data_IF_737637341028
#
_entry.id   IF_737637341028
#
_cell.length_a   1.000
_cell.length_b   1.000
_cell.length_c   1.000
_cell.angle_alpha   90.00
_cell.angle_beta   90.00
_cell.angle_gamma   90.00
#
_symmetry.space_group_name_H-M   'P 1'
#
loop_
_entity.id
_entity.type
_entity.pdbx_description
1 polymer ?
#
# COMPACT_ATOMS: atom_id res chain seq x y z
N UNK A 1 12.31 18.45 70.84
CA UNK A 1 12.11 19.80 70.84
C UNK A 1 12.65 20.43 69.62
N UNK A 2 11.07 20.59 69.10
CA UNK A 2 11.48 21.56 67.47
C UNK A 2 11.69 22.70 67.81
N UNK A 3 12.65 24.03 67.09
CA UNK A 3 12.69 24.95 66.48
C UNK A 3 11.95 25.53 65.55
N UNK A 4 11.21 26.73 65.65
CA UNK A 4 10.65 27.74 65.23
C UNK A 4 11.26 28.80 64.72
N UNK A 5 10.63 29.98 63.39
CA UNK A 5 11.63 29.79 62.79
C UNK A 5 12.17 31.33 62.49
N UNK A 6 12.47 31.73 61.24
CA UNK A 6 12.76 33.28 60.85
C UNK A 6 13.34 32.90 59.07
N UNK A 7 12.28 33.65 58.66
CA UNK A 7 12.33 33.74 56.94
C UNK A 7 12.83 35.50 56.77
N UNK A 8 13.47 35.17 56.08
CA UNK A 8 14.31 36.89 56.09
C UNK A 8 14.14 37.37 54.40
N UNK A 9 13.82 38.31 54.30
CA UNK A 9 13.31 39.28 53.36
C UNK A 9 14.81 40.30 53.15
N UNK A 10 15.38 39.54 51.61
CA UNK A 10 16.39 40.47 51.22
C UNK A 10 16.29 41.60 50.42
N UNK A 11 16.90 42.63 50.69
CA UNK A 11 17.03 43.91 50.36
C UNK A 11 17.38 44.30 48.85
N UNK A 12 15.77 44.92 48.43
CA UNK A 12 15.64 45.26 47.07
C UNK A 12 16.99 45.91 46.26
N UNK A 13 18.22 46.23 46.74
CA UNK A 13 19.31 46.81 46.21
C UNK A 13 20.27 45.70 45.93
N UNK A 14 19.92 44.57 46.73
CA UNK A 14 21.01 43.46 46.35
C UNK A 14 20.45 42.65 45.13
N UNK A 15 18.74 42.95 45.27
CA UNK A 15 18.45 42.21 44.27
C UNK A 15 18.55 42.85 42.95
N UNK A 16 18.84 43.98 42.51
CA UNK A 16 19.58 45.02 41.20
C UNK A 16 20.86 44.55 41.11
N UNK A 17 21.75 44.73 41.88
CA UNK A 17 23.01 44.09 42.01
C UNK A 17 22.88 42.80 40.86
N UNK A 18 22.04 41.57 41.75
CA UNK A 18 22.28 40.36 41.10
C UNK A 18 21.58 40.63 39.34
N UNK A 19 20.56 41.36 38.98
CA UNK A 19 20.23 41.44 37.40
C UNK A 19 20.99 41.84 36.69
N UNK A 20 21.77 42.94 37.47
CA UNK A 20 23.17 43.19 36.56
C UNK A 20 24.34 42.34 35.81
N UNK A 21 24.61 42.01 37.04
CA UNK A 21 25.46 40.63 37.13
C UNK A 21 24.96 39.31 35.86
N UNK A 22 23.48 39.11 36.38
CA UNK A 22 22.77 37.97 35.50
C UNK A 22 23.23 38.39 34.22
N UNK A 23 22.33 39.86 33.38
CA UNK A 23 22.66 40.64 32.30
C UNK A 23 23.92 40.47 31.62
N UNK A 24 25.09 40.45 31.86
CA UNK A 24 26.12 40.79 31.56
C UNK A 24 26.84 38.96 31.65
N UNK A 25 26.15 38.44 32.70
CA UNK A 25 26.72 36.16 31.90
C UNK A 25 25.62 36.28 31.34
N UNK A 26 24.21 36.58 30.90
CA UNK A 26 23.48 35.96 29.81
C UNK A 26 24.25 36.67 28.45
N UNK A 27 25.11 37.90 28.35
CA UNK A 27 25.69 38.55 27.03
C UNK A 27 26.68 37.98 26.70
N UNK A 28 27.43 37.39 27.70
CA UNK A 28 28.53 36.54 27.50
C UNK A 28 28.03 35.25 26.95
N UNK A 29 27.21 34.47 27.64
CA UNK A 29 26.75 33.08 27.53
C UNK A 29 25.99 33.16 25.79
N UNK A 30 25.32 34.41 25.32
CA UNK A 30 25.10 34.49 23.92
C UNK A 30 26.24 34.53 23.21
N UNK A 31 27.40 35.22 23.16
CA UNK A 31 28.30 35.40 22.41
C UNK A 31 29.21 33.66 22.53
N UNK A 32 29.44 33.06 23.46
CA UNK A 32 29.96 31.78 23.73
C UNK A 32 28.62 30.76 23.10
N UNK A 33 27.66 30.75 22.40
CA UNK A 33 26.15 29.71 21.98
C UNK A 33 26.62 30.14 20.47
N UNK A 34 26.58 31.57 20.08
CA UNK A 34 27.28 31.93 18.86
C UNK A 34 27.44 31.69 18.25
N UNK A 35 29.14 31.43 19.12
CA UNK A 35 30.43 31.16 18.26
C UNK A 35 30.80 29.67 18.43
N UNK A 36 29.82 28.71 19.33
CA UNK A 36 29.86 27.34 19.25
C UNK A 36 28.61 26.75 17.81
N UNK A 37 27.80 27.64 17.53
CA UNK A 37 27.06 27.31 16.50
C UNK A 37 27.70 27.54 15.36
N UNK A 38 28.39 28.90 14.65
CA UNK A 38 29.37 28.92 13.63
C UNK A 38 30.22 27.88 13.46
N UNK A 39 31.06 27.18 14.25
CA UNK A 39 31.90 26.09 14.90
C UNK A 39 31.49 25.03 14.30
N UNK A 40 30.08 24.55 14.46
CA UNK A 40 29.15 23.61 14.06
C UNK A 40 28.78 23.49 13.25
N UNK A 41 28.35 24.88 12.33
CA UNK A 41 28.07 24.90 10.87
C UNK A 41 29.10 24.30 9.98
N UNK A 42 30.15 25.01 9.96
CA UNK A 42 31.41 24.55 9.68
C UNK A 42 32.40 23.41 9.92
N UNK A 43 32.19 22.89 10.85
CA UNK A 43 32.39 21.00 10.78
C UNK A 43 31.53 20.66 10.71
N UNK A 44 30.00 20.78 10.32
CA UNK A 44 28.90 19.70 9.24
C UNK A 44 29.43 20.20 7.76
N UNK A 45 29.62 21.30 7.51
CA UNK A 45 29.99 21.53 6.27
C UNK A 45 30.82 20.18 5.59
N UNK A 46 32.01 20.56 6.27
CA UNK A 46 33.46 19.84 6.43
C UNK A 46 33.19 18.20 5.98
N UNK A 47 32.31 17.81 7.21
CA UNK A 47 31.96 16.24 6.99
C UNK A 47 31.05 16.07 5.91
N UNK A 48 30.18 16.67 5.31
CA UNK A 48 29.25 16.60 4.37
C UNK A 48 30.18 16.56 2.95
N UNK A 49 31.09 17.72 2.86
CA UNK A 49 31.91 17.32 1.72
C UNK A 49 32.97 16.22 1.50
N UNK A 50 33.31 15.46 2.83
CA UNK A 50 34.16 13.98 2.81
C UNK A 50 32.97 13.28 2.60
N UNK A 51 32.30 13.33 3.14
CA UNK A 51 30.96 11.96 2.75
C UNK A 51 30.37 11.66 1.37
N UNK A 52 30.43 12.96 0.69
CA UNK A 52 30.34 13.08 -0.94
C UNK A 52 31.06 12.16 -1.88
N UNK A 53 32.44 12.52 -1.61
CA UNK A 53 33.80 12.18 -2.01
C UNK A 53 33.49 10.31 -2.11
N UNK A 54 33.18 9.94 -1.22
CA UNK A 54 32.99 8.34 -0.80
C UNK A 54 32.26 7.67 -1.69
N UNK A 55 30.68 8.54 -1.99
CA UNK A 55 29.76 8.14 -2.71
C UNK A 55 30.33 8.25 -3.82
N UNK A 56 31.07 8.67 -4.41
CA UNK A 56 31.46 8.94 -6.14
C UNK A 56 32.20 7.79 -6.71
N UNK A 57 33.56 6.92 -5.23
CA UNK A 57 34.36 6.17 -5.50
C UNK A 57 34.02 4.45 -5.24
N UNK A 58 32.16 4.25 -4.85
CA UNK A 58 31.57 2.93 -5.24
C UNK A 58 30.63 2.47 -6.58
N UNK A 59 30.68 4.20 -7.28
CA UNK A 59 30.01 4.10 -8.61
C UNK A 59 30.77 3.60 -10.09
N UNK A 60 32.19 3.51 -9.87
CA UNK A 60 33.28 2.69 -10.84
C UNK A 60 33.40 1.33 -10.88
N UNK A 61 33.26 0.43 -10.00
CA UNK A 61 33.02 -0.49 -10.31
C UNK A 61 32.28 -1.57 -9.92
N UNK A 62 31.51 -2.16 -11.21
CA UNK A 62 31.37 -3.31 -11.40
C UNK A 62 30.22 -2.93 -13.24
N UNK A 63 31.25 -3.34 -14.39
CA UNK A 63 30.07 -3.76 -15.36
C UNK A 63 29.93 -5.02 -15.65
N UNK A 64 28.89 -5.63 -16.04
CA UNK A 64 28.45 -6.56 -16.61
C UNK A 64 27.86 -6.61 -17.75
N UNK A 65 27.95 -6.57 -19.16
CA UNK A 65 26.99 -6.12 -19.75
C UNK A 65 26.71 -7.95 -20.37
N UNK A 66 25.18 -7.76 -20.11
CA UNK A 66 24.48 -8.60 -20.94
C UNK A 66 23.23 -8.00 -21.84
N UNK A 67 23.99 -7.91 -23.35
CA UNK A 67 22.69 -7.86 -24.14
C UNK A 67 22.09 -9.16 -24.48
N UNK A 68 20.85 -8.90 -23.77
CA UNK A 68 19.69 -9.99 -24.50
C UNK A 68 18.77 -9.26 -25.10
N UNK A 69 18.20 -9.81 -26.02
CA UNK A 69 17.28 -8.86 -27.11
C UNK A 69 16.32 -8.21 -26.47
N UNK A 70 16.24 -6.78 -27.55
CA UNK A 70 15.41 -5.96 -26.55
C UNK A 70 14.09 -5.99 -27.60
N UNK A 71 13.22 -6.10 -26.80
CA UNK A 71 11.19 -5.54 -27.07
C UNK A 71 10.92 -5.65 -25.89
N UNK A 72 11.44 -4.66 -24.65
CA UNK A 72 11.10 -4.30 -23.27
C UNK A 72 9.99 -3.57 -23.48
N UNK A 73 8.27 -3.71 -23.15
CA UNK A 73 7.80 -2.71 -23.10
C UNK A 73 8.28 -2.66 -20.97
N UNK A 74 9.09 -1.37 -20.96
CA UNK A 74 9.16 -0.75 -19.55
C UNK A 74 8.61 -0.39 -18.48
N UNK A 75 7.70 -1.88 -17.74
CA UNK A 75 7.53 -1.64 -16.72
C UNK A 75 8.43 -1.46 -15.92
N UNK A 76 8.77 -1.07 -14.53
CA UNK A 76 9.87 -1.28 -13.97
C UNK A 76 9.00 -2.60 -13.07
N UNK A 77 10.15 -3.62 -13.02
CA UNK A 77 9.78 -4.89 -12.15
C UNK A 77 9.56 -5.18 -11.08
N UNK A 78 8.02 -4.64 -10.62
CA UNK A 78 7.34 -4.94 -9.19
C UNK A 78 7.94 -6.15 -8.56
N UNK A 79 9.09 -6.41 -8.17
CA UNK A 79 10.06 -7.23 -7.20
C UNK A 79 9.60 -7.84 -6.29
N UNK A 80 8.94 -7.05 -5.25
CA UNK A 80 8.69 -7.62 -4.29
C UNK A 80 6.89 -7.84 -3.91
N UNK A 81 7.10 -9.21 -3.59
CA UNK A 81 5.76 -9.94 -3.65
C UNK A 81 5.32 -10.34 -1.99
N UNK A 82 3.80 -10.05 -2.00
CA UNK A 82 3.48 -9.96 -0.77
C UNK A 82 3.62 -11.82 -0.23
N UNK A 83 4.03 -11.48 0.91
CA UNK A 83 4.16 -12.87 1.15
C UNK A 83 2.96 -13.65 2.62
N UNK A 84 2.46 -12.54 3.38
CA UNK A 84 1.36 -12.97 4.05
C UNK A 84 0.96 -11.16 4.31
N UNK A 85 -1.17 -11.03 4.74
CA UNK A 85 -1.53 -9.89 4.97
C UNK A 85 -2.16 -10.44 6.19
N UNK A 86 -2.07 -9.71 7.47
CA UNK A 86 -2.50 -10.16 8.35
C UNK A 86 -3.66 -8.45 8.83
N UNK A 87 -5.09 -9.22 8.43
CA UNK A 87 -6.41 -8.01 9.17
C UNK A 87 -7.09 -8.21 10.55
N UNK A 88 -6.48 -7.08 11.21
CA UNK A 88 -6.71 -6.97 12.26
C UNK A 88 -8.19 -6.36 12.72
N UNK A 89 -9.37 -6.87 13.02
CA UNK A 89 -10.65 -5.96 13.26
C UNK A 89 -10.87 -5.75 14.36
N UNK A 90 -11.07 -4.40 14.37
CA UNK A 90 -11.61 -3.76 15.77
C UNK A 90 -12.97 -3.48 16.62
N UNK A 91 -14.09 -4.19 14.93
CA UNK A 91 -16.01 -4.20 16.01
C UNK A 91 -16.27 -4.91 16.53
N UNK A 92 -16.13 -6.19 16.67
CA UNK A 92 -16.68 -6.84 17.57
C UNK A 92 -15.62 -8.27 18.39
N UNK A 93 -14.81 -8.59 18.04
CA UNK A 93 -13.87 -9.98 18.87
C UNK A 93 -12.23 -9.30 18.62
N UNK A 94 -11.75 -8.29 18.04
CA UNK A 94 -10.38 -8.01 18.31
C UNK A 94 -9.55 -9.20 17.29
N UNK A 95 -10.26 -9.87 16.50
CA UNK A 95 -9.71 -11.01 15.62
C UNK A 95 -9.08 -10.69 14.59
N UNK A 96 -8.19 -11.44 14.18
CA UNK A 96 -7.10 -11.49 12.98
C UNK A 96 -7.60 -12.69 12.13
N UNK A 97 -7.61 -11.92 10.64
CA UNK A 97 -7.43 -12.99 9.47
C UNK A 97 -6.24 -12.87 9.02
N UNK A 98 -5.93 -14.06 8.34
CA UNK A 98 -4.69 -14.04 8.21
C UNK A 98 -4.77 -15.13 6.13
N UNK A 99 -4.05 -14.01 6.11
CA UNK A 99 -3.98 -15.06 4.23
C UNK A 99 -2.37 -14.82 3.77
N UNK A 100 -1.78 -15.98 3.38
CA UNK A 100 -0.37 -16.61 3.11
C UNK A 100 -0.47 -16.92 1.62
N UNK A 101 0.84 -16.05 1.05
CA UNK A 101 1.07 -16.41 -0.74
C UNK A 101 2.26 -17.06 -0.91
N UNK A 102 2.01 -17.76 -1.64
CA UNK A 102 3.10 -18.68 -2.08
C UNK A 102 3.39 -18.12 -4.02
N UNK A 103 4.61 -18.32 -4.58
CA UNK A 103 5.15 -18.17 -5.31
C UNK A 103 5.91 -19.01 -5.99
N UNK A 104 5.93 -19.66 -7.40
CA UNK A 104 7.01 -19.85 -8.19
C UNK A 104 7.93 -19.51 -8.58
N UNK A 105 9.02 -19.99 -9.09
CA UNK A 105 10.42 -19.25 -9.49
C UNK A 105 10.04 -18.10 -10.63
N UNK A 106 9.09 -18.34 -11.43
CA UNK A 106 8.85 -16.52 -11.95
C UNK A 106 8.00 -15.45 -11.35
N UNK A 107 7.76 -15.79 -9.91
CA UNK A 107 7.03 -14.91 -9.73
C UNK A 107 5.96 -14.81 -9.63
N UNK A 108 5.10 -15.92 -9.74
CA UNK A 108 3.26 -16.24 -10.33
C UNK A 108 2.98 -16.81 -9.09
N UNK A 109 2.01 -16.40 -8.54
CA UNK A 109 1.35 -16.96 -7.21
C UNK A 109 0.54 -18.65 -7.76
N UNK A 110 0.93 -19.37 -6.68
CA UNK A 110 0.46 -20.89 -6.75
C UNK A 110 -0.46 -21.41 -5.74
N UNK A 111 -0.05 -20.54 -5.11
CA UNK A 111 -1.12 -20.52 -3.38
C UNK A 111 -1.55 -19.66 -2.93
N UNK A 112 -2.78 -19.63 -2.35
CA UNK A 112 -3.23 -18.67 -1.14
C UNK A 112 -3.82 -19.62 -0.08
N UNK A 113 -3.65 -19.26 1.30
CA UNK A 113 -4.17 -19.74 2.50
C UNK A 113 -5.22 -18.62 2.90
N UNK A 114 -6.21 -18.98 3.14
CA UNK A 114 -7.19 -18.63 4.09
C UNK A 114 -7.01 -19.19 5.28
N UNK A 115 -6.74 -18.49 6.61
CA UNK A 115 -6.72 -19.15 7.90
C UNK A 115 -6.07 -20.52 8.36
N UNK A 116 -6.76 -21.24 9.09
CA UNK A 116 -6.17 -22.47 9.29
C UNK A 116 -6.56 -23.64 7.94
N UNK A 117 -7.80 -23.54 7.35
CA UNK A 117 -8.27 -24.66 6.41
C UNK A 117 -8.85 -24.35 5.62
N UNK A 118 -8.85 -22.84 4.15
CA UNK A 118 -8.79 -23.04 2.69
C UNK A 118 -7.68 -22.82 2.40
N UNK A 119 -7.55 -23.67 1.38
CA UNK A 119 -6.30 -23.46 0.29
C UNK A 119 -6.81 -23.99 -1.04
N UNK A 120 -6.25 -22.44 -1.56
CA UNK A 120 -6.53 -21.93 -2.91
C UNK A 120 -5.25 -22.30 -3.60
N UNK A 121 -5.19 -23.29 -4.52
CA UNK A 121 -4.00 -23.60 -5.00
C UNK A 121 -4.32 -23.13 -7.07
N UNK A 122 -2.90 -22.54 -7.77
CA UNK A 122 -2.99 -21.71 -9.01
C UNK A 122 -1.94 -23.02 -10.35
N UNK A 123 -2.82 -23.47 -10.87
CA UNK A 123 -1.66 -24.09 -11.35
C UNK A 123 -1.95 -23.92 -13.09
N UNK A 124 -0.79 -23.67 -13.73
CA UNK A 124 -0.43 -22.37 -15.08
C UNK A 124 -0.19 -23.79 -16.17
N UNK A 125 -1.24 -23.81 -17.47
CA UNK A 125 -1.17 -24.27 -18.20
C UNK A 125 -0.66 -23.11 -19.52
N UNK A 126 -0.73 -23.56 -20.94
CA UNK A 126 -0.38 -22.71 -21.70
C UNK A 126 -0.86 -21.22 -22.11
N UNK A 127 -2.81 -21.69 -21.90
CA UNK A 127 -3.82 -20.47 -22.34
C UNK A 127 -4.79 -21.11 -21.48
N UNK A 128 -4.67 -21.25 -20.00
CA UNK A 128 -5.48 -21.15 -18.52
C UNK A 128 -4.38 -21.24 -17.36
N UNK A 129 -5.10 -20.81 -16.26
CA UNK A 129 -4.54 -20.93 -15.11
C UNK A 129 -6.34 -22.16 -14.54
N UNK A 130 -5.59 -22.79 -13.65
CA UNK A 130 -6.76 -23.75 -13.00
C UNK A 130 -6.79 -24.02 -11.56
N UNK A 131 -7.81 -23.55 -11.31
CA UNK A 131 -7.91 -22.85 -9.80
C UNK A 131 -8.59 -23.89 -9.20
N UNK A 132 -7.91 -24.88 -8.00
CA UNK A 132 -8.41 -25.92 -6.99
C UNK A 132 -8.89 -25.60 -5.27
N UNK A 133 -9.50 -25.83 -4.72
CA UNK A 133 -9.25 -25.74 -3.21
C UNK A 133 -10.74 -24.52 -3.12
N UNK A 134 -11.59 -24.51 -4.00
CA UNK A 134 -12.87 -23.48 -4.01
C UNK A 134 -13.64 -24.14 -3.59
N UNK A 135 -15.11 -23.93 -2.68
CA UNK A 135 -16.46 -24.75 -2.88
C UNK A 135 -16.98 -25.40 -3.94
N UNK A 136 -17.01 -24.46 -4.51
CA UNK A 136 -17.54 -25.13 -5.90
C UNK A 136 -17.24 -25.80 -6.97
N UNK A 137 -15.86 -26.25 -6.30
CA UNK A 137 -14.89 -27.32 -7.40
C UNK A 137 -13.49 -26.24 -7.65
N UNK A 138 -13.24 -27.29 -8.88
CA UNK A 138 -12.05 -26.67 -10.24
C UNK A 138 -12.96 -25.43 -10.75
N UNK A 139 -12.23 -24.04 -10.54
CA UNK A 139 -12.31 -23.18 -11.64
C UNK A 139 -11.43 -23.53 -13.09
N UNK A 140 -12.01 -22.90 -14.27
CA UNK A 140 -10.79 -22.71 -15.24
C UNK A 140 -11.05 -21.28 -16.01
N UNK A 141 -9.72 -20.78 -15.59
CA UNK A 141 -9.26 -19.47 -16.38
C UNK A 141 -8.72 -19.01 -17.57
N UNK A 142 -9.19 -19.13 -18.66
CA UNK A 142 -8.65 -19.00 -20.22
C UNK A 142 -7.90 -17.27 -19.96
N UNK A 143 -7.08 -17.69 -20.82
CA UNK A 143 -5.64 -16.68 -20.92
C UNK A 143 -5.90 -15.82 -22.92
N UNK A 144 -5.62 -14.66 -22.60
CA UNK A 144 -5.17 -14.18 -23.89
C UNK A 144 -3.55 -14.14 -24.23
N UNK A 145 -3.24 -13.76 -25.18
CA UNK A 145 -1.58 -13.86 -25.32
C UNK A 145 -0.54 -12.91 -24.73
N UNK A 146 -1.21 -11.94 -23.88
CA UNK A 146 -0.41 -11.41 -23.04
C UNK A 146 -0.50 -11.80 -21.89
N UNK A 147 -1.28 -13.02 -21.21
CA UNK A 147 -1.07 -13.40 -20.09
C UNK A 147 -2.28 -13.27 -19.28
N UNK A 148 -3.52 -12.62 -19.83
CA UNK A 148 -4.58 -11.59 -18.98
C UNK A 148 -5.54 -12.77 -18.89
N UNK A 149 -6.16 -12.86 -18.16
CA UNK A 149 -7.94 -13.61 -18.41
C UNK A 149 -8.73 -12.80 -19.01
N UNK A 150 -9.49 -13.71 -19.99
CA UNK A 150 -10.27 -13.27 -20.66
C UNK A 150 -11.97 -13.91 -20.47
N UNK A 151 -11.92 -15.30 -19.73
CA UNK A 151 -12.97 -16.12 -19.46
C UNK A 151 -12.37 -16.45 -18.27
N UNK A 152 -13.73 -16.82 -17.19
CA UNK A 152 -13.87 -17.92 -16.52
C UNK A 152 -14.73 -18.29 -16.49
N UNK A 153 -15.02 -19.77 -16.18
CA UNK A 153 -15.47 -21.09 -16.32
C UNK A 153 -15.71 -21.91 -15.24
N UNK A 154 -16.65 -21.77 -14.22
CA UNK A 154 -17.13 -22.87 -13.53
C UNK A 154 -18.37 -23.66 -13.81
N UNK A 155 -18.90 -24.74 -13.00
CA UNK A 155 -19.90 -25.60 -13.05
C UNK A 155 -21.24 -25.06 -13.90
N UNK A 156 -21.34 -23.32 -13.13
CA UNK A 156 -22.38 -23.42 -13.52
C UNK A 156 -22.74 -21.84 -14.18
N UNK A 157 -21.55 -21.04 -14.52
CA UNK A 157 -21.52 -19.45 -15.14
C UNK A 157 -20.40 -19.34 -15.63
N UNK A 158 -20.38 -18.71 -16.44
CA UNK A 158 -19.21 -18.03 -17.26
C UNK A 158 -19.29 -16.72 -16.97
N UNK A 159 -17.70 -16.22 -16.77
CA UNK A 159 -17.62 -14.56 -17.04
C UNK A 159 -16.76 -14.47 -18.22
N UNK A 160 -17.29 -13.23 -18.66
CA UNK A 160 -16.22 -12.26 -19.89
C UNK A 160 -15.51 -11.40 -19.50
N UNK A 161 -14.48 -11.39 -19.75
CA UNK A 161 -13.71 -9.75 -19.39
C UNK A 161 -13.40 -9.35 -20.36
N UNK A 162 -13.25 -7.85 -20.57
CA UNK A 162 -12.67 -6.80 -21.87
C UNK A 162 -11.78 -6.16 -21.72
N UNK A 163 -11.06 -5.59 -22.20
CA UNK A 163 -10.02 -4.67 -21.91
C UNK A 163 -9.88 -4.05 -22.81
N UNK A 164 -9.33 -2.28 -22.54
CA UNK A 164 -8.85 -1.36 -23.66
C UNK A 164 -7.44 -1.57 -24.36
N UNK A 165 -7.01 -0.77 -24.96
CA UNK A 165 -5.55 -0.84 -25.42
C UNK A 165 -4.68 -0.65 -25.02
N UNK A 166 -5.02 0.06 -23.55
CA UNK A 166 -3.65 -0.25 -22.39
C UNK A 166 -3.94 -1.53 -21.33
N UNK A 167 -3.91 -2.42 -21.98
CA UNK A 167 -4.64 -3.55 -21.24
C UNK A 167 -5.20 -3.25 -19.89
N UNK A 168 -6.16 -2.31 -20.22
CA UNK A 168 -6.64 -1.87 -18.19
C UNK A 168 -8.51 -2.82 -18.06
N UNK A 169 -8.79 -3.35 -17.63
CA UNK A 169 -10.03 -4.01 -17.47
C UNK A 169 -11.18 -3.32 -17.53
N UNK A 170 -12.01 -3.02 -18.54
CA UNK A 170 -13.09 -2.43 -18.83
C UNK A 170 -14.37 -2.96 -18.60
N UNK A 171 -15.11 -3.99 -18.65
CA UNK A 171 -15.90 -4.71 -18.14
C UNK A 171 -15.91 -6.69 -18.03
N UNK A 172 -16.83 -6.77 -16.97
CA UNK A 172 -17.01 -7.94 -16.96
C UNK A 172 -19.01 -8.05 -16.90
N UNK A 173 -18.60 -9.56 -17.28
CA UNK A 173 -20.22 -10.05 -18.27
C UNK A 173 -20.00 -11.41 -17.71
N UNK A 174 -21.24 -11.71 -16.71
CA UNK A 174 -21.73 -12.84 -16.39
C UNK A 174 -22.84 -13.21 -17.20
N UNK A 175 -22.96 -14.31 -17.47
CA UNK A 175 -24.35 -15.18 -18.51
C UNK A 175 -25.35 -15.18 -18.76
N UNK A 176 -25.80 -14.70 -16.73
CA UNK A 176 -26.86 -14.11 -16.73
C UNK A 176 -27.36 -12.44 -17.03
N UNK A 177 -26.18 -11.99 -17.70
CA UNK A 177 -26.22 -10.53 -18.28
C UNK A 177 -25.93 -9.88 -17.05
N UNK A 178 -25.27 -10.11 -15.66
CA UNK A 178 -24.83 -9.13 -15.18
C UNK A 178 -24.00 -8.56 -14.99
N UNK A 179 -23.30 -7.47 -14.88
CA UNK A 179 -21.86 -6.79 -15.15
C UNK A 179 -21.62 -5.87 -14.16
N UNK A 180 -20.19 -5.65 -14.28
CA UNK A 180 -19.06 -4.89 -13.82
C UNK A 180 -18.53 -3.97 -14.91
N UNK A 181 -18.58 -2.56 -14.71
CA UNK A 181 -18.00 -1.82 -15.69
C UNK A 181 -17.00 -0.75 -14.90
N UNK A 182 -15.83 -0.88 -15.48
CA UNK A 182 -14.54 0.02 -14.91
C UNK A 182 -14.18 1.03 -15.50
N UNK A 183 -14.23 2.18 -14.89
CA UNK A 183 -14.25 3.77 -15.28
C UNK A 183 -12.21 3.67 -15.00
N UNK A 184 -11.73 4.03 -15.95
CA UNK A 184 -10.25 4.31 -15.75
C UNK A 184 -10.14 5.82 -15.69
N UNK A 185 -8.42 6.45 -14.92
CA UNK A 185 -8.01 7.83 -15.13
C UNK A 185 -6.51 7.40 -14.19
N UNK A 186 -5.83 8.14 -15.41
CA UNK A 186 -4.53 8.28 -14.98
C UNK A 186 -3.74 7.03 -14.64
N UNK A 187 -4.03 5.83 -14.95
CA UNK A 187 -3.91 4.52 -14.75
C UNK A 187 -4.26 3.76 -13.65
N UNK A 188 -5.56 4.38 -13.26
CA UNK A 188 -6.28 3.75 -11.59
C UNK A 188 -7.90 3.89 -12.01
N UNK A 189 -8.72 2.77 -11.37
CA UNK A 189 -9.70 2.31 -11.71
C UNK A 189 -10.59 3.68 -10.52
N UNK A 190 -11.25 4.44 -11.33
CA UNK A 190 -11.58 5.78 -10.55
C UNK A 190 -12.94 5.40 -10.31
N UNK A 191 -13.91 4.69 -10.69
CA UNK A 191 -15.31 3.87 -11.07
C UNK A 191 -15.71 2.83 -10.97
N UNK A 192 -16.23 1.80 -10.51
CA UNK A 192 -16.87 0.79 -11.17
C UNK A 192 -18.16 1.29 -10.53
N UNK A 193 -19.09 0.39 -11.42
CA UNK A 193 -20.74 0.19 -11.66
C UNK A 193 -21.15 -1.34 -11.65
N UNK A 194 -21.45 -1.91 -10.72
CA UNK A 194 -21.95 -2.89 -10.89
C UNK A 194 -23.77 -2.90 -11.07
N UNK A 195 -23.93 -3.78 -11.70
CA UNK A 195 -25.41 -4.00 -12.32
C UNK A 195 -25.93 -5.40 -12.26
N UNK A 196 -26.69 -6.00 -11.33
CA UNK A 196 -27.34 -7.17 -11.31
C UNK A 196 -28.70 -7.05 -11.64
N UNK A 197 -28.96 -7.79 -12.77
CA UNK A 197 -30.74 -7.64 -13.29
C UNK A 197 -31.19 -6.28 -13.11
N UNK A 198 -32.60 -6.14 -13.71
CA UNK A 198 -32.97 -4.73 -13.54
C UNK A 198 -33.22 -3.77 -12.21
N UNK A 199 -32.73 -4.43 -10.95
CA UNK A 199 -33.06 -4.34 -9.46
C UNK A 199 -32.17 -3.97 -8.96
N UNK A 200 -30.58 -4.45 -8.75
CA UNK A 200 -29.78 -3.93 -8.23
C UNK A 200 -28.78 -3.30 -9.10
N UNK A 201 -28.65 -1.71 -8.48
CA UNK A 201 -27.30 -1.00 -9.13
C UNK A 201 -26.51 -0.42 -8.01
N UNK A 202 -24.78 -0.80 -7.84
CA UNK A 202 -24.45 -0.32 -7.00
C UNK A 202 -23.15 0.50 -7.60
N UNK A 203 -22.19 1.43 -7.19
CA UNK A 203 -21.65 2.10 -7.39
C UNK A 203 -20.42 2.83 -6.55
N UNK A 204 -18.92 2.20 -7.26
CA UNK A 204 -18.16 2.87 -6.34
C UNK A 204 -17.41 3.80 -6.67
N UNK A 205 -17.02 4.71 -6.14
CA UNK A 205 -15.89 5.80 -6.32
C UNK A 205 -14.65 6.11 -5.58
N UNK A 206 -13.63 6.34 -6.37
CA UNK A 206 -12.19 6.36 -5.91
C UNK A 206 -11.15 7.46 -6.34
N UNK A 207 -10.64 7.44 -5.32
CA UNK A 207 -9.57 8.49 -5.15
C UNK A 207 -8.14 7.86 -4.61
N UNK A 208 -7.36 8.67 -5.35
CA UNK A 208 -5.80 7.88 -5.02
C UNK A 208 -4.38 9.18 -4.70
N UNK A 209 -3.86 8.26 -4.09
CA UNK A 209 -2.53 8.74 -3.30
C UNK A 209 -1.57 9.30 -5.13
N UNK A 210 -0.59 10.32 -4.17
CA UNK A 210 0.28 10.36 -5.20
C UNK A 210 1.79 9.06 -5.75
N UNK A 211 1.63 8.19 -4.70
CA UNK A 211 2.21 7.23 -4.17
C UNK A 211 2.16 6.01 -5.52
N UNK A 212 3.03 6.17 -6.03
CA UNK A 212 3.05 4.15 -6.89
C UNK A 212 2.99 3.60 -6.08
N UNK A 213 2.21 2.33 -7.01
CA UNK A 213 2.01 1.00 -5.85
C UNK A 213 3.29 -0.02 -6.42
N UNK A 214 4.33 -0.13 -5.45
CA UNK A 214 5.70 -0.62 -6.15
C UNK A 214 5.54 -2.16 -5.88
N UNK A 215 4.02 -2.62 -5.55
CA UNK A 215 4.45 -4.89 -5.35
C UNK A 215 3.70 -4.91 -6.44
N UNK A 216 3.66 -6.10 -6.91
CA UNK A 216 2.49 -6.95 -7.65
C UNK A 216 1.99 -7.46 -6.60
N UNK A 217 1.02 -6.39 -6.53
CA UNK A 217 -0.19 -6.88 -5.74
C UNK A 217 -0.58 -5.46 -5.24
N UNK A 218 -2.83 -5.39 -5.77
CA UNK A 218 -3.46 -4.81 -6.38
C UNK A 218 -4.31 -4.43 -4.95
N UNK A 219 -3.49 -3.51 -3.73
CA UNK A 219 -4.22 -3.22 -2.66
C UNK A 219 -5.72 -2.33 -2.84
N UNK A 220 -6.16 -1.69 -4.06
CA UNK A 220 -7.15 -1.23 -4.17
C UNK A 220 -8.59 -2.50 -4.86
N UNK A 221 -8.25 -3.11 -5.02
CA UNK A 221 -8.60 -4.07 -5.07
C UNK A 221 -8.51 -5.38 -3.71
N UNK A 222 -7.69 -5.59 -2.96
CA UNK A 222 -7.54 -6.31 -1.77
C UNK A 222 -8.28 -5.63 -0.85
N UNK A 223 -8.77 -4.39 -0.58
CA UNK A 223 -9.49 -3.44 -0.07
C UNK A 223 -10.76 -2.97 -0.50
N UNK A 224 -10.91 -2.72 -1.55
CA UNK A 224 -12.23 -2.27 -2.65
C UNK A 224 -13.92 -3.61 -1.98
N UNK A 225 -14.49 -2.64 -1.72
CA UNK A 225 -15.52 -3.38 -1.84
C UNK A 225 -16.01 -3.59 -3.43
N UNK A 226 -15.80 -4.09 -4.23
CA UNK A 226 -16.29 -4.07 -5.54
C UNK A 226 -16.28 -6.07 -5.56
N UNK A 227 -16.61 -6.46 -4.85
CA UNK A 227 -17.01 -7.65 -4.53
C UNK A 227 -16.14 -8.73 -5.88
N UNK A 228 -14.77 -9.01 -5.77
CA UNK A 228 -13.90 -9.25 -5.92
C UNK A 228 -13.43 -10.24 -5.63
N UNK A 229 -13.75 -11.50 -4.87
CA UNK A 229 -13.24 -11.90 -3.97
C UNK A 229 -12.29 -13.14 -4.71
N UNK A 230 -11.28 -12.79 -5.58
CA UNK A 230 -10.28 -13.62 -5.83
C UNK A 230 -8.84 -13.80 -5.66
N UNK A 231 -8.11 -13.88 -5.31
CA UNK A 231 -6.61 -13.25 -4.98
C UNK A 231 -6.27 -12.99 -6.43
N UNK A 232 -5.94 -13.87 -7.58
CA UNK A 232 -5.80 -14.03 -8.73
C UNK A 232 -6.37 -12.11 -9.45
N UNK A 233 -7.37 -11.76 -8.90
CA UNK A 233 -7.25 -9.79 -9.30
C UNK A 233 -6.59 -9.21 -8.37
N UNK A 234 -6.27 -9.42 -6.90
CA UNK A 234 -4.93 -9.08 -6.46
C UNK A 234 -3.70 -9.18 -7.04
N UNK A 235 -3.84 -10.04 -7.85
CA UNK A 235 -2.19 -10.01 -8.80
C UNK A 235 -2.75 -9.46 -10.20
N UNK A 236 -2.03 -9.26 -10.94
CA UNK A 236 -1.55 -8.45 -12.38
C UNK A 236 -2.14 -9.44 -13.28
N UNK A 237 -3.50 -10.52 -13.22
CA UNK A 237 -3.99 -11.16 -13.85
C UNK A 237 -4.97 -11.05 -14.63
N UNK A 238 -5.56 -10.07 -14.41
CA UNK A 238 -6.78 -8.96 -14.72
C UNK A 238 -6.69 -7.97 -15.55
N UNK A 239 -5.23 -8.37 -16.08
CA UNK A 239 -5.29 -6.94 -17.12
C UNK A 239 -3.61 -6.07 -16.25
N UNK A 240 -3.52 -4.65 -16.20
CA UNK A 240 -2.85 -3.52 -15.73
C UNK A 240 -3.53 -3.26 -14.23
N UNK A 241 -3.01 -3.44 -13.09
CA UNK A 241 -3.19 -3.17 -12.23
C UNK A 241 -3.48 -1.73 -11.60
N UNK A 242 -4.04 -1.36 -10.53
CA UNK A 242 -3.69 0.28 -10.39
C UNK A 242 -2.52 0.60 -10.11
N UNK A 243 -2.13 1.87 -10.42
CA UNK A 243 -0.66 2.34 -10.78
C UNK A 243 -0.51 3.22 -9.26
N UNK A 244 -1.44 3.51 -8.48
CA UNK A 244 -1.43 4.27 -7.35
C UNK A 244 -2.23 3.67 -6.32
N UNK A 245 -1.45 4.09 -5.00
CA UNK A 245 -2.39 3.41 -3.72
C UNK A 245 -3.78 4.23 -3.71
N UNK A 246 -4.99 3.38 -3.27
CA UNK A 246 -5.95 3.83 -3.11
C UNK A 246 -6.28 4.96 -2.26
N UNK A 247 -7.18 6.24 -1.98
CA UNK A 247 -6.78 6.85 -0.51
C UNK A 247 -8.31 6.83 0.19
N UNK A 248 -9.42 6.98 -0.83
CA UNK A 248 -10.87 6.71 -0.34
C UNK A 248 -11.65 5.60 -1.34
N UNK A 249 -12.81 4.97 -0.88
CA UNK A 249 -13.73 4.56 -1.24
C UNK A 249 -15.39 4.77 -1.11
N UNK A 250 -15.90 5.16 -2.00
CA UNK A 250 -17.42 5.58 -1.78
C UNK A 250 -18.15 4.73 -2.39
N UNK A 251 -19.14 3.98 -1.28
CA UNK A 251 -19.84 2.94 -2.64
C UNK A 251 -20.98 3.20 -1.78
N UNK A 252 -21.91 3.46 -3.02
CA UNK A 252 -23.79 3.55 -3.49
C UNK A 252 -24.50 2.66 -3.70
N UNK A 253 -25.17 2.12 -2.87
CA UNK A 253 -26.13 0.88 -3.48
C UNK A 253 -28.05 1.57 -2.66
N UNK A 254 -28.44 1.52 -3.61
CA UNK A 254 -29.71 2.16 -3.64
C UNK A 254 -29.53 3.90 -2.99
N UNK A 255 -30.36 3.28 -1.13
CA UNK A 255 -30.23 4.21 -0.47
C UNK A 255 -28.64 4.20 0.58
N UNK A 256 -28.41 3.60 0.02
CA UNK A 256 -26.99 3.31 1.80
C UNK A 256 -25.82 4.00 0.68
N UNK A 257 -24.73 4.47 1.89
CA UNK A 257 -23.04 4.71 1.20
C UNK A 257 -22.34 4.43 2.37
N UNK A 258 -21.71 3.70 1.82
CA UNK A 258 -20.47 3.30 2.69
C UNK A 258 -18.97 3.89 2.09
N UNK A 259 -18.48 4.55 3.55
CA UNK A 259 -17.36 5.46 2.98
C UNK A 259 -16.22 4.87 3.62
N UNK A 260 -14.86 4.57 2.70
CA UNK A 260 -14.00 4.23 3.21
C UNK A 260 -12.80 4.89 3.24
N UNK A 261 -11.69 5.24 3.95
CA UNK A 261 -10.71 5.69 4.33
C UNK A 261 -8.99 4.88 4.10
N UNK A 262 -8.35 5.06 3.65
CA UNK A 262 -7.26 4.13 3.86
C UNK A 262 -5.56 4.93 4.11
N UNK A 263 -5.18 4.52 5.08
CA UNK A 263 -3.76 5.19 5.41
C UNK A 263 -2.62 4.10 5.40
N UNK A 264 -1.37 4.49 4.95
CA UNK A 264 -0.37 4.04 4.71
C UNK A 264 0.60 4.22 5.66
N UNK A 265 1.39 3.34 5.64
CA UNK A 265 2.85 3.37 6.21
C UNK A 265 3.60 2.38 5.19
N UNK A 266 5.08 2.98 5.03
CA UNK A 266 5.59 1.82 4.54
C UNK A 266 7.14 1.51 5.15
N UNK A 267 7.98 0.50 4.72
CA UNK A 267 9.30 -0.10 5.24
C UNK A 267 10.06 0.78 4.36
N UNK A 268 11.71 0.02 4.79
CA UNK A 268 12.78 0.85 4.50
C UNK A 268 12.65 0.94 2.77
N UNK A 269 12.03 -0.33 1.81
CA UNK A 269 12.28 -0.33 0.64
C UNK A 269 11.02 0.53 0.05
N UNK A 270 9.83 0.93 0.64
CA UNK A 270 9.45 2.24 0.58
C UNK A 270 7.91 1.50 -0.27
N UNK A 271 8.13 0.26 0.19
CA UNK A 271 6.36 -1.03 0.09
C UNK A 271 5.43 -0.92 1.46
N UNK A 272 4.46 -0.90 0.72
CA UNK A 272 3.14 -0.98 2.34
C UNK A 272 3.53 -1.71 2.98
N UNK A 273 4.04 -1.25 4.59
CA UNK A 273 4.02 -2.67 5.23
C UNK A 273 2.79 -2.37 6.64
N UNK A 274 1.78 -1.39 6.42
CA UNK A 274 0.71 -1.28 7.25
C UNK A 274 -0.67 -0.22 6.25
N UNK A 275 -1.44 -0.72 6.67
CA UNK A 275 -2.88 -0.27 6.55
C UNK A 275 -3.97 0.13 7.31
N UNK A 276 -4.19 1.29 7.49
CA UNK A 276 -5.13 1.50 8.38
C UNK A 276 -6.83 1.83 7.37
N UNK A 277 -7.52 0.92 7.81
CA UNK A 277 -9.06 1.01 6.94
C UNK A 277 -9.73 1.66 8.03
N UNK A 278 -10.61 2.70 7.13
CA UNK A 278 -11.18 3.33 7.93
C UNK A 278 -12.44 3.49 7.33
N UNK A 279 -13.70 2.99 7.90
CA UNK A 279 -15.35 3.61 7.71
C UNK A 279 -15.57 4.70 8.36
N UNK A 280 -16.50 5.34 7.80
CA UNK A 280 -17.15 6.39 8.44
C UNK A 280 -16.30 7.18 9.43
N UNK A 281 -15.07 6.90 9.18
CA UNK A 281 -13.84 7.95 10.18
C UNK A 281 -13.74 6.81 11.37
N UNK A 282 -14.45 5.72 11.30
CA UNK A 282 -14.21 4.37 12.54
C UNK A 282 -13.15 3.94 12.25
N UNK A 283 -12.20 3.94 12.60
CA UNK A 283 -10.85 2.49 12.54
C UNK A 283 -11.21 1.35 12.57
N UNK A 284 -11.92 0.21 11.92
CA UNK A 284 -12.41 -0.65 11.35
C UNK A 284 -11.68 -1.77 11.36
N UNK A 285 -10.59 -1.53 10.23
CA UNK A 285 -9.23 -2.85 9.95
C UNK A 285 -7.98 -2.37 10.30
N UNK A 286 -6.87 -3.11 10.87
CA UNK A 286 -5.49 -2.65 10.62
C UNK A 286 -4.97 -3.57 9.94
N UNK A 287 -4.43 -3.45 8.35
CA UNK A 287 -3.58 -4.82 7.60
C UNK A 287 -1.96 -4.35 8.15
N UNK A 288 -1.46 -5.72 8.49
CA UNK A 288 -0.14 -5.75 8.58
C UNK A 288 0.37 -6.75 7.17
N UNK A 289 1.46 -5.99 6.09
CA UNK A 289 1.64 -6.93 5.27
C UNK A 289 3.04 -6.63 5.07
N UNK A 290 3.32 -8.23 4.85
CA UNK A 290 4.91 -9.12 4.32
C UNK A 290 5.13 -9.32 3.43
N UNK A 291 6.33 -9.28 3.02
CA UNK A 291 6.92 -9.39 1.63
C UNK A 291 8.01 -10.81 1.32
N UNK A 292 8.19 -11.37 0.52
CA UNK A 292 9.47 -12.20 0.04
C UNK A 292 10.66 -11.06 -0.37
#
# INVERSE_FOLDING_TARGET
>A
MVFQPIVSIIPLVIINSIREKIKILNEQCLKRFCLNKIIMYNLKEEIMKRMFVYLWVMICSLGFTACSDDDGNGDTEKGYKVSKITAHFHEDEDEDEIRTYSYDSQGRMIKCVYDENQIVTYTYKSNQIVVNGLEDGEEIWKLNDNGYIVQGESEDEEIAYTYDNLDQLQKMEYTDGDIHIFTWRDGNIVKVVEAFGEVYESTSEFTYSSVENKVDFDFSSYLGDYHFYDELYNGSYFGKPNKNLVLTCQTKEGNETSNYRYEYSFNENGCVEKILQYEDDVLTVTHIVEYL
#
